data_IF_843146466134
#
_entry.id   IF_843146466134
#
_cell.length_a   1.000
_cell.length_b   1.000
_cell.length_c   1.000
_cell.angle_alpha   90.00
_cell.angle_beta   90.00
_cell.angle_gamma   90.00
#
_symmetry.space_group_name_H-M   'P 1'
#
loop_
_entity.id
_entity.type
_entity.pdbx_description
1 polymer ?
#
# COMPACT_ATOMS: atom_id res chain seq x y z
N UNK A 1 0.04 -32.23 19.08
CA UNK A 1 0.60 -32.79 18.20
C UNK A 1 -0.61 -31.94 16.95
N UNK A 2 -1.19 -30.84 17.50
CA UNK A 2 -2.44 -30.29 16.72
C UNK A 2 -2.03 -29.14 15.69
N UNK A 3 -0.92 -28.63 15.96
CA UNK A 3 -0.37 -27.18 15.43
C UNK A 3 0.60 -27.42 14.24
N UNK A 4 0.80 -28.83 13.81
CA UNK A 4 1.48 -28.66 12.62
C UNK A 4 0.67 -29.24 11.21
N UNK A 5 -0.79 -29.06 11.23
CA UNK A 5 -1.51 -29.28 9.85
C UNK A 5 -2.10 -27.93 9.71
N UNK A 6 -2.10 -27.10 9.85
CA UNK A 6 -2.64 -25.95 9.74
C UNK A 6 -1.56 -25.01 9.10
N UNK A 7 -0.18 -25.56 8.94
CA UNK A 7 0.59 -24.74 7.46
C UNK A 7 0.53 -25.29 6.57
N UNK A 8 0.03 -25.76 6.35
CA UNK A 8 -0.41 -26.53 4.98
C UNK A 8 -1.63 -26.26 3.97
N UNK A 9 -2.04 -25.01 4.56
CA UNK A 9 -3.36 -24.47 4.04
C UNK A 9 -3.65 -23.08 3.75
N UNK A 10 -2.50 -22.40 3.80
CA UNK A 10 -1.84 -20.72 3.51
C UNK A 10 -1.96 -20.93 1.99
N UNK A 11 -0.96 -21.69 1.48
CA UNK A 11 -0.67 -21.74 -0.54
C UNK A 11 -2.31 -21.45 -0.84
N UNK A 12 -3.36 -22.11 -0.79
CA UNK A 12 -4.51 -22.68 -1.22
C UNK A 12 -5.24 -21.48 -1.03
N UNK A 13 -5.56 -20.84 0.09
CA UNK A 13 -6.18 -19.42 0.14
C UNK A 13 -5.47 -17.94 -0.50
N UNK A 14 -4.08 -18.35 -0.37
CA UNK A 14 -3.48 -17.17 -0.66
C UNK A 14 -3.79 -16.86 -2.43
N UNK A 15 -4.03 -18.50 -3.36
CA UNK A 15 -4.20 -18.54 -4.82
C UNK A 15 -5.41 -18.13 -5.13
N UNK A 16 -6.07 -18.47 -4.13
CA UNK A 16 -7.84 -18.09 -4.42
C UNK A 16 -8.19 -16.72 -3.93
N UNK A 17 -7.48 -16.30 -2.94
CA UNK A 17 -8.00 -14.94 -3.18
C UNK A 17 -7.11 -13.89 -4.09
N UNK A 18 -6.25 -14.27 -4.72
CA UNK A 18 -5.69 -13.72 -6.10
C UNK A 18 -6.45 -13.92 -7.29
N UNK A 19 -7.01 -14.85 -7.20
CA UNK A 19 -8.21 -15.04 -8.05
C UNK A 19 -10.12 -14.71 -7.57
N UNK A 20 -9.71 -14.38 -6.54
CA UNK A 20 -10.91 -13.18 -6.12
C UNK A 20 -11.40 -12.11 -6.88
N UNK A 21 -12.02 -12.46 -8.31
CA UNK A 21 -12.10 -11.43 -8.96
C UNK A 21 -13.10 -9.87 -8.43
N UNK A 22 -13.81 -9.83 -7.45
CA UNK A 22 -14.60 -9.58 -6.85
C UNK A 22 -14.18 -7.98 -5.98
N UNK A 23 -12.48 -7.56 -5.34
CA UNK A 23 -12.43 -6.27 -4.99
C UNK A 23 -13.21 -5.90 -3.89
N UNK A 24 -13.94 -6.84 -3.27
CA UNK A 24 -15.02 -6.18 -2.71
C UNK A 24 -15.23 -5.37 -1.01
N UNK A 25 -13.38 -5.76 -0.74
CA UNK A 25 -13.18 -5.02 0.47
C UNK A 25 -11.53 -4.67 0.32
N UNK A 26 -11.06 -3.77 0.69
CA UNK A 26 -9.57 -2.82 0.46
C UNK A 26 -8.58 -4.37 1.25
N UNK A 27 -8.57 -4.87 0.62
CA UNK A 27 -7.49 -6.24 0.89
C UNK A 27 -5.94 -5.72 0.32
N UNK A 28 -5.78 -4.41 -0.11
CA UNK A 28 -5.26 -4.14 -1.15
C UNK A 28 -3.44 -4.40 -0.35
N UNK A 29 -3.65 -3.80 0.67
CA UNK A 29 -2.49 -4.05 1.72
C UNK A 29 -1.97 -5.53 2.13
N UNK A 30 -2.91 -6.40 2.42
CA UNK A 30 -2.69 -7.06 2.64
C UNK A 30 -1.70 -8.12 1.23
N UNK A 31 -2.06 -7.82 0.18
CA UNK A 31 -1.57 -8.89 -1.05
C UNK A 31 -0.79 -8.07 -1.78
N UNK A 32 0.11 -6.73 -0.98
CA UNK A 32 1.05 -6.26 -1.65
C UNK A 32 2.79 -7.28 -1.11
N UNK A 33 2.78 -7.66 -0.41
CA UNK A 33 3.92 -8.49 -0.44
C UNK A 33 3.51 -9.86 -1.16
N UNK A 34 3.11 -10.23 -1.32
CA UNK A 34 2.82 -11.66 -2.40
C UNK A 34 3.10 -10.90 -3.82
N UNK A 35 2.75 -9.89 -3.97
CA UNK A 35 2.96 -9.05 -5.59
C UNK A 35 4.09 -8.75 -5.29
N UNK A 36 4.99 -8.23 -4.09
CA UNK A 36 6.44 -7.50 -4.33
C UNK A 36 7.37 -9.04 -4.31
N UNK A 37 6.83 -10.14 -3.68
CA UNK A 37 7.83 -11.40 -3.80
C UNK A 37 8.03 -11.96 -5.18
N UNK A 38 6.67 -11.93 -5.90
CA UNK A 38 6.22 -12.57 -7.04
C UNK A 38 6.73 -11.83 -7.96
N UNK A 39 6.68 -10.02 -8.32
CA UNK A 39 7.78 -9.43 -8.92
C UNK A 39 8.75 -8.92 -9.04
N UNK A 40 9.40 -9.33 -7.38
CA UNK A 40 11.03 -9.91 -7.47
C UNK A 40 11.61 -11.15 -7.85
N UNK A 41 11.02 -11.96 -8.18
CA UNK A 41 10.98 -13.55 -8.21
C UNK A 41 11.01 -13.38 -10.14
N UNK A 42 10.08 -12.61 -10.52
CA UNK A 42 9.89 -12.50 -12.04
C UNK A 42 10.87 -11.89 -12.87
N UNK A 43 11.32 -10.78 -11.75
CA UNK A 43 12.41 -9.60 -11.94
C UNK A 43 13.98 -10.79 -12.57
N UNK A 44 14.67 -11.66 -11.26
CA UNK A 44 15.53 -12.21 -11.64
C UNK A 44 15.09 -13.49 -12.32
N UNK A 45 14.08 -14.16 -12.70
CA UNK A 45 13.89 -14.84 -13.76
C UNK A 45 14.38 -14.03 -15.65
N UNK A 46 13.44 -13.04 -15.52
CA UNK A 46 13.88 -12.12 -16.64
C UNK A 46 15.20 -11.79 -16.94
N UNK A 47 15.94 -11.25 -15.60
CA UNK A 47 17.44 -11.52 -15.95
C UNK A 47 18.66 -12.55 -16.29
N UNK A 48 18.37 -13.65 -15.28
CA UNK A 48 19.03 -14.68 -16.01
C UNK A 48 18.56 -15.29 -17.31
N UNK A 49 17.37 -15.13 -17.76
CA UNK A 49 17.07 -15.33 -19.16
C UNK A 49 17.85 -14.40 -19.88
N UNK A 50 17.64 -13.17 -19.86
CA UNK A 50 18.33 -12.03 -20.80
C UNK A 50 20.02 -12.15 -20.63
N UNK A 51 20.51 -12.43 -19.31
CA UNK A 51 22.13 -13.31 -19.34
C UNK A 51 22.62 -14.46 -20.09
N UNK A 52 21.42 -15.59 -20.64
CA UNK A 52 22.12 -16.72 -20.94
C UNK A 52 21.64 -16.56 -22.72
N UNK A 53 20.87 -15.37 -22.70
CA UNK A 53 20.28 -14.96 -24.26
C UNK A 53 21.90 -14.12 -24.78
N UNK A 54 21.90 -13.28 -24.12
CA UNK A 54 23.06 -12.53 -24.03
C UNK A 54 24.26 -13.21 -24.62
N UNK A 55 24.68 -14.30 -23.72
CA UNK A 55 26.04 -15.67 -24.10
C UNK A 55 25.78 -16.08 -25.06
N UNK A 56 24.45 -16.54 -26.13
CA UNK A 56 24.21 -17.56 -27.13
C UNK A 56 24.85 -16.44 -28.60
N UNK A 57 25.04 -14.90 -28.35
CA UNK A 57 25.24 -14.06 -29.32
C UNK A 57 26.95 -13.65 -29.19
N UNK A 58 27.43 -13.65 -28.11
CA UNK A 58 28.92 -13.42 -27.88
C UNK A 58 29.35 -14.01 -26.33
N UNK A 59 30.89 -14.52 -25.98
CA UNK A 59 31.02 -14.58 -24.61
C UNK A 59 31.42 -13.44 -24.62
N UNK A 60 31.82 -12.19 -25.17
CA UNK A 60 32.25 -10.44 -24.69
C UNK A 60 30.84 -10.19 -23.72
N UNK A 61 29.98 -10.06 -25.14
CA UNK A 61 28.50 -9.43 -24.80
C UNK A 61 27.81 -10.44 -23.10
N UNK A 62 28.00 -12.04 -23.68
CA UNK A 62 27.62 -12.34 -22.24
C UNK A 62 28.50 -12.12 -20.89
N UNK A 63 29.59 -11.92 -20.78
CA UNK A 63 30.54 -11.26 -19.50
C UNK A 63 29.62 -9.86 -19.25
N UNK A 64 29.63 -9.10 -19.90
CA UNK A 64 29.32 -7.56 -19.92
C UNK A 64 27.74 -7.56 -19.04
N UNK A 65 27.11 -8.18 -19.84
CA UNK A 65 25.87 -8.55 -18.89
C UNK A 65 25.80 -9.59 -18.03
N UNK A 66 26.78 -10.51 -17.67
CA UNK A 66 26.40 -10.57 -16.44
C UNK A 66 27.34 -9.98 -15.11
N UNK A 67 27.97 -8.79 -15.36
CA UNK A 67 29.16 -8.43 -14.52
C UNK A 67 28.18 -7.17 -14.26
N UNK A 68 27.85 -6.32 -15.54
CA UNK A 68 27.60 -5.00 -15.37
C UNK A 68 25.94 -4.81 -15.67
N UNK A 69 25.57 -4.98 -16.91
CA UNK A 69 24.11 -4.90 -17.03
C UNK A 69 23.04 -5.81 -16.06
N UNK A 70 23.19 -6.57 -16.02
CA UNK A 70 22.35 -7.68 -15.52
C UNK A 70 22.29 -6.91 -13.92
N UNK A 71 23.65 -6.92 -12.82
CA UNK A 71 23.16 -6.65 -11.81
C UNK A 71 22.53 -5.15 -11.84
N UNK A 72 22.81 -4.10 -12.72
CA UNK A 72 21.99 -3.22 -13.06
C UNK A 72 20.64 -3.13 -13.37
N UNK A 73 20.31 -3.90 -14.42
CA UNK A 73 18.96 -4.07 -14.81
C UNK A 73 18.28 -5.11 -13.75
N UNK A 74 17.99 -5.71 -13.06
CA UNK A 74 17.68 -6.45 -11.80
C UNK A 74 17.15 -5.05 -10.97
N UNK A 75 17.95 -4.78 -10.28
CA UNK A 75 18.18 -3.38 -9.27
C UNK A 75 16.97 -2.48 -10.04
N UNK A 76 17.24 -2.10 -11.08
CA UNK A 76 16.43 -1.00 -11.95
C UNK A 76 14.74 -1.74 -11.53
N UNK A 77 14.68 -3.22 -11.78
CA UNK A 77 12.93 -3.52 -11.93
C UNK A 77 12.81 -3.58 -10.52
N UNK A 78 13.75 -4.17 -9.64
CA UNK A 78 13.12 -4.34 -8.41
C UNK A 78 13.11 -2.79 -7.77
N UNK A 79 13.73 -1.36 -8.11
CA UNK A 79 13.28 -0.46 -7.74
C UNK A 79 12.36 0.30 -8.28
N UNK A 80 11.82 0.07 -9.37
CA UNK A 80 10.95 0.45 -9.64
C UNK A 80 9.46 -0.36 -9.64
N UNK A 81 9.40 -1.78 -9.27
CA UNK A 81 7.97 -2.14 -9.11
C UNK A 81 8.39 -1.90 -7.21
N UNK A 82 8.94 -1.55 -6.26
CA UNK A 82 8.93 -0.62 -5.13
C UNK A 82 8.36 -0.03 -5.04
N UNK A 83 8.93 0.93 -5.97
CA UNK A 83 8.13 2.73 -6.17
C UNK A 83 6.83 2.75 -6.62
N UNK A 84 6.64 1.54 -7.56
CA UNK A 84 5.22 1.48 -7.99
C UNK A 84 4.16 1.13 -6.89
N UNK A 85 4.85 0.00 -6.22
CA UNK A 85 3.72 -0.38 -4.73
C UNK A 85 3.65 0.69 -4.03
N UNK A 86 4.82 1.40 -3.61
CA UNK A 86 4.91 2.11 -2.60
C UNK A 86 3.68 3.51 -2.84
N UNK A 87 3.85 3.82 -4.05
CA UNK A 87 2.69 4.96 -4.43
C UNK A 87 1.20 4.60 -4.51
N UNK A 88 1.51 3.18 -5.24
CA UNK A 88 -0.24 2.68 -4.83
C UNK A 88 -0.33 2.51 -3.43
N UNK A 89 0.51 1.91 -2.73
CA UNK A 89 -0.02 1.97 -0.95
C UNK A 89 -0.46 3.57 -0.05
N UNK A 90 0.64 4.37 -1.05
CA UNK A 90 0.16 6.00 -0.86
C UNK A 90 -1.28 6.47 -0.76
N UNK A 91 -1.08 6.10 -2.57
CA UNK A 91 -2.59 6.40 -2.66
C UNK A 91 -4.05 6.19 -2.17
N UNK A 92 -3.59 4.50 -1.89
CA UNK A 92 -4.61 3.88 -0.97
C UNK A 92 -4.87 4.19 0.94
N UNK A 93 -3.58 4.46 0.90
CA UNK A 93 -3.38 5.15 2.42
C UNK A 93 -4.27 6.57 2.46
N UNK A 94 -4.12 7.54 1.29
CA UNK A 94 -4.71 8.60 1.43
C UNK A 94 -6.46 8.60 1.23
N UNK A 95 -6.39 7.55 0.78
CA UNK A 95 -8.44 7.44 0.26
C UNK A 95 -8.86 7.03 1.62
N UNK A 96 -8.01 5.84 2.52
CA UNK A 96 -8.75 5.76 3.85
C UNK A 96 -8.10 6.82 4.57
N UNK A 97 -7.04 7.43 4.64
CA UNK A 97 -7.31 8.76 5.72
C UNK A 97 -8.26 9.76 5.31
N UNK A 98 -8.40 10.21 4.74
CA UNK A 98 -9.81 10.83 3.85
C UNK A 98 -11.32 10.56 4.79
N UNK A 99 -11.54 9.31 4.52
CA UNK A 99 -12.71 8.32 4.84
C UNK A 99 -12.88 8.36 6.96
N UNK A 100 -11.84 8.28 6.94
CA UNK A 100 -10.87 8.46 8.67
C UNK A 100 -11.41 10.00 9.15
N UNK A 101 -11.24 10.79 8.28
CA UNK A 101 -11.52 12.17 8.72
C UNK A 101 -12.70 12.36 8.51
N UNK A 102 -14.13 12.00 7.90
CA UNK A 102 -14.81 12.69 7.33
C UNK A 102 -16.18 12.51 8.83
N UNK A 103 -15.44 11.27 9.24
CA UNK A 103 -16.40 10.47 10.17
C UNK A 103 -16.13 11.41 11.91
N UNK A 104 -14.78 12.01 11.88
CA UNK A 104 -14.43 12.65 13.10
C UNK A 104 -15.36 14.04 12.67
N UNK A 105 -15.01 14.75 11.61
CA UNK A 105 -16.05 16.08 11.29
C UNK A 105 -17.46 16.32 11.75
N UNK A 106 -18.17 15.04 11.41
CA UNK A 106 -19.10 14.58 11.68
C UNK A 106 -18.91 14.55 13.40
N UNK A 107 -18.34 14.02 13.89
CA UNK A 107 -18.45 13.98 15.80
C UNK A 107 -18.26 15.43 16.29
N UNK A 108 -17.44 15.89 15.66
CA UNK A 108 -17.01 17.08 16.04
C UNK A 108 -17.85 18.67 15.74
N UNK A 109 -18.84 18.65 15.05
CA UNK A 109 -19.74 19.29 14.56
C UNK A 109 -21.03 18.90 15.21
N UNK A 110 -21.13 17.86 15.70
CA UNK A 110 -22.13 16.95 16.92
C UNK A 110 -22.11 18.11 17.78
N UNK A 111 -20.18 17.59 18.46
CA UNK A 111 -20.16 18.68 19.90
C UNK A 111 -20.41 19.95 19.87
N UNK A 112 -20.31 20.73 18.69
CA UNK A 112 -20.22 22.19 18.85
C UNK A 112 -21.76 22.47 18.36
N UNK A 113 -22.50 22.36 17.71
CA UNK A 113 -23.61 21.87 18.00
C UNK A 113 -24.30 21.93 19.49
N UNK A 114 -24.06 20.96 20.03
CA UNK A 114 -24.41 20.46 21.80
C UNK A 114 -23.77 21.43 22.58
N UNK A 115 -22.56 21.94 22.66
CA UNK A 115 -21.77 23.39 23.32
C UNK A 115 -22.84 24.46 22.84
N UNK A 116 -23.92 24.78 21.49
CA UNK A 116 -24.67 26.07 21.22
C UNK A 116 -25.62 25.56 22.32
N UNK A 117 -26.19 24.89 22.22
CA UNK A 117 -27.19 24.71 23.20
C UNK A 117 -26.99 24.70 24.56
N UNK A 118 -25.94 24.39 24.91
CA UNK A 118 -25.43 24.46 26.60
C UNK A 118 -24.97 26.19 26.66
N UNK A 119 -24.96 26.71 25.95
CA UNK A 119 -24.39 28.24 26.31
C UNK A 119 -25.56 29.37 27.46
N UNK A 120 -25.20 29.46 28.33
CA UNK A 120 -26.02 30.30 29.20
C UNK A 120 -25.82 31.75 28.90
N UNK A 121 -27.03 32.47 28.29
CA UNK A 121 -27.27 33.65 28.11
C UNK A 121 -26.35 34.42 28.61
N UNK A 122 -25.50 34.65 28.52
CA UNK A 122 -24.71 35.97 29.53
C UNK A 122 -24.98 37.04 28.98
N UNK A 123 -26.05 38.06 29.63
CA UNK A 123 -26.13 39.32 29.26
C UNK A 123 -24.84 40.21 29.68
N UNK A 124 -23.74 39.98 28.81
CA UNK A 124 -22.59 41.18 29.29
C UNK A 124 -22.69 42.46 28.95
N UNK A 125 -23.89 43.07 28.43
CA UNK A 125 -24.08 44.26 27.70
C UNK A 125 -25.11 44.93 28.91
N UNK A 126 -25.28 44.90 29.87
CA UNK A 126 -26.36 45.77 30.37
C UNK A 126 -25.61 47.15 31.32
N UNK A 127 -25.11 48.42 30.56
CA UNK A 127 -24.66 49.20 31.21
C UNK A 127 -25.88 50.38 32.00
N UNK A 128 -25.06 50.72 33.06
CA UNK A 128 -25.50 51.47 33.96
C UNK A 128 -26.82 53.03 33.56
N UNK A 129 -27.70 53.01 33.69
CA UNK A 129 -27.93 54.39 33.41
C UNK A 129 -27.93 55.20 34.02
N UNK A 130 -27.22 56.45 33.79
CA UNK A 130 -26.67 57.49 34.88
C UNK A 130 -27.72 58.66 34.26
N UNK A 131 -28.14 58.35 35.84
CA UNK A 131 -29.62 60.18 36.06
C UNK A 131 -28.65 61.43 35.62
#
# INVERSE_FOLDING_TARGET
MKRLHEMRTDGGSLLAGLFDRQFTTVITTQMVPTIYTLGQLLSGIATVYVIFWAFQQSLISGAVWLCLLGPAMFLALIVTIRVLLEFVLTVFRIAFFLEALGGQIETIAGQAEEIHEDLPRIRFWRRPRAK
#
